data_IF_808345699785
#
_entry.id   IF_808345699785
#
_cell.length_a   1.000
_cell.length_b   1.000
_cell.length_c   1.000
_cell.angle_alpha   90.00
_cell.angle_beta   90.00
_cell.angle_gamma   90.00
#
_symmetry.space_group_name_H-M   'P 1'
#
loop_
_entity.id
_entity.type
_entity.pdbx_description
1 polymer ?
#
# COMPACT_ATOMS: atom_id res chain seq x y z
N UNK A 1 7.40 -11.20 -13.94
CA UNK A 1 6.66 -10.25 -13.62
C UNK A 1 6.57 -9.16 -11.74
N UNK A 2 6.59 -8.34 -12.61
CA UNK A 2 7.26 -7.02 -11.20
C UNK A 2 6.39 -7.58 -10.07
N UNK A 3 6.31 -7.49 -8.72
CA UNK A 3 5.35 -7.70 -7.65
C UNK A 3 4.40 -7.27 -7.49
N UNK A 4 3.42 -7.67 -7.70
CA UNK A 4 2.26 -6.45 -7.18
C UNK A 4 2.19 -6.76 -5.76
N UNK A 5 2.48 -5.29 -5.15
CA UNK A 5 1.69 -5.18 -3.67
C UNK A 5 0.43 -5.17 -3.22
N UNK A 6 -0.01 -6.06 -3.19
CA UNK A 6 -1.40 -5.51 -2.02
C UNK A 6 -1.31 -4.87 -1.19
N UNK A 7 -2.33 -3.65 -0.16
CA UNK A 7 -2.13 -3.21 0.47
C UNK A 7 -3.72 -2.79 0.97
N UNK A 8 -3.84 -2.75 2.45
CA UNK A 8 -4.67 -2.53 2.96
C UNK A 8 -4.93 -1.25 3.79
N UNK A 9 -6.03 -0.47 4.19
CA UNK A 9 -6.00 0.54 4.79
C UNK A 9 -6.61 -0.04 6.44
N UNK A 10 -5.84 0.65 7.55
CA UNK A 10 -6.40 0.22 8.64
C UNK A 10 -7.18 1.18 9.35
N UNK A 11 -7.61 2.51 8.87
CA UNK A 11 -7.69 3.35 9.80
C UNK A 11 -9.49 3.20 9.41
N UNK A 12 -10.03 3.06 10.54
CA UNK A 12 -11.50 2.94 10.39
C UNK A 12 -12.45 3.64 10.05
N UNK A 13 -12.12 5.20 9.55
CA UNK A 13 -13.06 6.18 9.61
C UNK A 13 -12.58 6.27 7.87
N UNK A 14 -11.99 5.64 7.33
CA UNK A 14 -11.29 6.06 5.59
C UNK A 14 -12.48 4.43 5.09
N UNK A 15 -12.76 5.58 3.46
CA UNK A 15 -13.62 4.43 3.26
C UNK A 15 -12.55 3.10 2.23
N UNK A 16 -11.29 4.07 2.26
CA UNK A 16 -10.53 2.44 1.38
C UNK A 16 -10.63 1.58 1.93
N UNK A 17 -11.05 0.32 1.92
CA UNK A 17 -10.59 -0.65 2.32
C UNK A 17 -9.66 -1.70 2.17
N UNK A 18 -8.80 -1.43 0.56
CA UNK A 18 -7.97 -2.31 0.22
C UNK A 18 -7.59 -1.57 -1.85
N UNK A 19 -6.53 -1.53 -1.86
CA UNK A 19 -6.07 -1.10 -3.32
C UNK A 19 -4.15 -1.63 -3.40
N UNK A 20 -4.42 -2.25 -4.93
CA UNK A 20 -3.29 -2.67 -5.58
C UNK A 20 -2.63 -1.50 -6.09
N UNK A 21 -1.05 -1.91 -5.68
CA UNK A 21 -0.29 -0.94 -6.05
C UNK A 21 0.79 -1.67 -7.01
N UNK A 22 0.29 -0.76 -8.67
CA UNK A 22 1.75 -1.53 -9.85
C UNK A 22 2.22 -0.80 -10.20
N UNK A 23 3.65 -1.40 -10.21
CA UNK A 23 4.60 -0.68 -10.40
C UNK A 23 5.61 -1.14 -12.25
N UNK A 24 5.52 -0.50 -13.22
CA UNK A 24 5.94 -0.99 -14.37
C UNK A 24 7.04 -1.14 -14.34
N UNK A 25 8.35 -0.87 -13.23
CA UNK A 25 9.50 -1.34 -12.88
C UNK A 25 9.65 -2.11 -11.24
N UNK A 26 10.68 -2.32 -11.31
CA UNK A 26 10.85 -3.45 -10.27
C UNK A 26 11.39 -2.13 -9.23
N UNK A 27 10.44 -2.31 -7.93
CA UNK A 27 10.66 -1.76 -6.80
C UNK A 27 11.86 -1.77 -5.67
N UNK A 28 12.67 -0.92 -5.51
CA UNK A 28 14.00 -0.99 -4.65
C UNK A 28 13.94 -1.62 -3.37
N UNK A 29 14.64 -2.67 -3.12
CA UNK A 29 14.13 -3.82 -1.80
C UNK A 29 14.12 -3.10 -0.77
N UNK A 30 14.58 -1.46 -0.63
CA UNK A 30 14.52 -0.62 0.69
C UNK A 30 13.39 -0.03 0.77
N UNK A 31 12.44 -0.31 -0.12
CA UNK A 31 11.19 0.70 -0.28
C UNK A 31 9.66 -0.46 0.72
N UNK A 32 9.24 -0.19 1.71
CA UNK A 32 8.56 -0.71 2.65
C UNK A 32 7.15 -0.41 2.28
N UNK A 33 5.75 -0.90 2.60
CA UNK A 33 4.61 0.11 2.93
C UNK A 33 4.67 1.25 3.80
N UNK A 34 5.47 1.47 4.67
CA UNK A 34 5.63 2.89 5.00
C UNK A 34 6.20 3.87 4.52
N UNK A 35 6.73 4.10 3.08
CA UNK A 35 6.89 5.03 2.31
C UNK A 35 5.81 5.50 1.64
N UNK A 36 4.77 4.79 1.85
CA UNK A 36 3.18 5.38 0.51
C UNK A 36 2.24 6.06 1.61
N UNK A 37 1.03 6.85 1.09
CA UNK A 37 -0.05 7.49 1.78
C UNK A 37 -1.19 6.78 1.36
N UNK A 38 -1.57 6.85 1.76
CA UNK A 38 -3.31 6.14 1.51
C UNK A 38 -4.08 7.08 0.77
N UNK A 39 -4.17 6.28 -0.36
CA UNK A 39 -4.84 7.38 -1.61
C UNK A 39 -6.09 8.56 -1.46
N UNK A 40 -6.87 8.06 -0.43
CA UNK A 40 -8.37 8.92 0.46
C UNK A 40 -7.84 9.57 1.39
N UNK A 41 -7.54 8.75 2.46
CA UNK A 41 -7.32 9.60 3.81
C UNK A 41 -5.82 9.77 3.67
N UNK A 42 -4.80 9.70 3.21
CA UNK A 42 -3.66 10.60 3.07
C UNK A 42 -2.60 9.98 4.44
N UNK A 43 -3.18 9.01 5.43
CA UNK A 43 -2.40 8.72 6.33
C UNK A 43 -1.26 7.52 5.81
N UNK A 44 0.19 7.94 6.61
CA UNK A 44 0.69 6.85 6.02
C UNK A 44 1.44 5.93 7.13
N UNK A 45 0.74 5.92 8.47
CA UNK A 45 0.78 4.56 9.60
C UNK A 45 0.34 4.03 9.62
N UNK A 46 -1.41 3.83 8.28
CA UNK A 46 -2.63 2.86 8.32
C UNK A 46 -2.39 1.80 7.47
N UNK A 47 -1.63 1.67 6.45
CA UNK A 47 -0.68 1.02 5.64
C UNK A 47 -0.47 -0.62 6.10
N UNK A 48 -1.10 -1.53 5.22
CA UNK A 48 -0.82 -2.98 5.60
C UNK A 48 -0.62 -3.73 4.58
N UNK A 49 0.89 -4.64 4.08
CA UNK A 49 1.23 -5.23 3.31
C UNK A 49 0.19 -6.29 3.47
N UNK A 50 -0.73 -6.96 2.67
CA UNK A 50 -1.46 -8.06 2.84
C UNK A 50 -0.35 -9.05 1.71
N UNK A 51 0.44 -10.40 2.36
CA UNK A 51 0.68 -11.60 1.51
C UNK A 51 -0.56 -12.68 1.50
N UNK A 52 -1.06 -13.16 0.19
CA UNK A 52 -1.40 -13.90 -0.30
C UNK A 52 -0.95 -15.46 -0.13
#
# INVERSE_FOLDING_TARGET
MPATLEVKCTDSDCEMDMFEMHYTYDMPDDVGVEDFACPYCRGTDCLEAIEL
#
